data_IF_420085615747
#
_entry.id   IF_420085615747
#
_cell.length_a   1.000
_cell.length_b   1.000
_cell.length_c   1.000
_cell.angle_alpha   90.00
_cell.angle_beta   90.00
_cell.angle_gamma   90.00
#
_symmetry.space_group_name_H-M   'P 1'
#
loop_
_entity.id
_entity.type
_entity.pdbx_description
1 polymer ?
#
# COMPACT_ATOMS: atom_id res chain seq x y z
N UNK A 1 -8.36 11.83 -20.62
CA UNK A 1 -7.37 12.37 -19.58
C UNK A 1 -6.81 13.80 -20.40
N UNK A 2 -6.64 14.03 -21.93
CA UNK A 2 -5.86 14.96 -22.17
C UNK A 2 -6.75 16.16 -22.12
N UNK A 3 -8.41 15.49 -22.65
CA UNK A 3 -9.22 16.11 -23.13
C UNK A 3 -10.05 16.57 -21.56
N UNK A 4 -9.62 15.73 -20.67
CA UNK A 4 -10.36 16.24 -19.42
C UNK A 4 -9.41 17.26 -18.69
N UNK A 5 -7.98 17.33 -18.75
CA UNK A 5 -7.28 18.40 -18.07
C UNK A 5 -7.56 19.43 -18.41
N UNK A 6 -7.48 19.71 -20.18
CA UNK A 6 -8.01 20.97 -20.44
C UNK A 6 -9.50 21.33 -20.80
N UNK A 7 -10.21 20.54 -20.06
CA UNK A 7 -12.05 20.67 -19.82
C UNK A 7 -12.49 20.77 -21.14
N UNK A 8 -11.98 19.97 -22.38
CA UNK A 8 -12.72 20.06 -23.67
C UNK A 8 -13.74 19.24 -24.11
N UNK A 9 -14.83 19.23 -24.40
CA UNK A 9 -15.68 18.22 -25.09
C UNK A 9 -14.72 17.84 -26.28
N UNK A 10 -15.14 16.42 -26.77
CA UNK A 10 -14.47 15.61 -27.73
C UNK A 10 -14.48 16.26 -28.91
N UNK A 11 -15.75 17.11 -29.43
CA UNK A 11 -15.58 18.09 -30.95
C UNK A 11 -14.90 19.35 -30.25
N UNK A 12 -14.77 19.81 -29.26
CA UNK A 12 -13.56 20.70 -29.23
C UNK A 12 -12.11 20.63 -29.38
N UNK A 13 -11.81 19.50 -28.74
CA UNK A 13 -10.48 18.87 -28.86
C UNK A 13 -10.52 18.36 -30.44
N UNK A 14 -10.85 17.78 -30.93
CA UNK A 14 -10.93 17.54 -32.53
C UNK A 14 -10.54 18.97 -33.57
N UNK A 15 -12.05 20.12 -32.95
CA UNK A 15 -12.18 20.90 -33.98
C UNK A 15 -11.43 22.42 -33.86
N UNK A 16 -10.88 22.75 -32.67
CA UNK A 16 -9.81 23.90 -32.88
C UNK A 16 -8.55 24.09 -31.58
N UNK A 17 -9.02 23.29 -30.62
CA UNK A 17 -7.96 23.17 -29.41
C UNK A 17 -6.00 22.50 -29.94
N UNK A 18 -5.33 23.26 -31.03
CA UNK A 18 -4.59 22.86 -31.19
C UNK A 18 -3.33 22.53 -30.30
N UNK A 19 -3.27 23.28 -29.42
CA UNK A 19 -2.03 22.77 -27.95
C UNK A 19 -2.44 21.94 -27.60
N UNK A 20 -4.01 21.66 -27.12
CA UNK A 20 -4.07 19.82 -26.30
C UNK A 20 -4.22 18.71 -27.49
N UNK A 21 -4.43 19.04 -28.88
CA UNK A 21 -3.85 17.86 -29.64
C UNK A 21 -2.88 17.68 -29.62
N UNK A 22 -1.90 19.03 -29.69
CA UNK A 22 -0.64 18.51 -30.10
C UNK A 22 0.12 17.87 -28.39
N UNK A 23 -0.43 18.08 -27.89
CA UNK A 23 0.49 17.65 -26.51
C UNK A 23 -0.21 15.77 -26.45
N UNK A 24 -1.31 15.88 -26.78
CA UNK A 24 -1.68 14.21 -26.65
C UNK A 24 -1.16 13.53 -27.95
N UNK A 25 -0.72 14.09 -29.06
CA UNK A 25 0.08 13.69 -30.10
C UNK A 25 1.49 13.05 -29.20
N UNK A 26 1.98 14.45 -29.04
CA UNK A 26 3.35 14.32 -28.14
C UNK A 26 3.15 12.56 -26.74
N UNK A 27 2.03 13.05 -26.20
CA UNK A 27 1.89 11.64 -25.12
C UNK A 27 1.94 10.55 -25.89
N UNK A 28 0.89 10.77 -26.91
CA UNK A 28 1.11 9.20 -27.49
C UNK A 28 2.29 8.78 -28.13
N UNK A 29 3.04 9.08 -28.88
CA UNK A 29 4.05 9.36 -29.58
C UNK A 29 5.45 8.85 -28.26
N UNK A 30 5.25 9.34 -27.18
CA UNK A 30 6.33 8.87 -25.88
C UNK A 30 5.84 7.99 -25.39
N UNK A 31 4.50 7.47 -25.19
CA UNK A 31 4.20 6.35 -24.32
C UNK A 31 3.45 5.10 -24.98
N UNK A 32 3.87 5.10 -26.39
CA UNK A 32 3.46 4.33 -27.14
C UNK A 32 4.40 3.53 -28.25
N UNK A 33 4.32 2.50 -29.29
CA UNK A 33 5.03 2.26 -29.95
C UNK A 33 4.26 2.59 -31.28
N UNK A 34 3.29 3.39 -31.84
CA UNK A 34 2.66 3.35 -32.27
C UNK A 34 3.55 3.96 -33.59
N UNK A 35 3.21 3.80 -35.04
CA UNK A 35 4.01 4.56 -36.25
C UNK A 35 3.02 5.95 -35.99
N UNK A 36 3.96 6.77 -36.90
CA UNK A 36 3.56 8.17 -36.90
C UNK A 36 2.19 8.48 -38.10
N UNK A 37 2.12 7.28 -38.70
CA UNK A 37 0.90 7.49 -39.75
C UNK A 37 -0.17 7.08 -38.66
N UNK A 38 0.14 6.07 -37.58
CA UNK A 38 -0.83 5.52 -37.20
C UNK A 38 -1.83 6.48 -35.91
N UNK A 39 -0.71 7.65 -35.01
CA UNK A 39 -0.54 8.49 -34.55
C UNK A 39 -1.46 9.57 -35.77
N UNK A 40 -1.21 10.26 -36.56
CA UNK A 40 -1.68 10.63 -37.13
C UNK A 40 -3.05 10.61 -37.73
N UNK A 41 -3.71 8.91 -38.58
CA UNK A 41 -5.06 8.46 -38.67
C UNK A 41 -5.48 8.79 -37.28
N UNK A 42 -5.20 8.60 -36.06
CA UNK A 42 -6.10 8.18 -34.88
C UNK A 42 -6.52 9.93 -34.42
N UNK A 43 -5.56 11.01 -34.58
CA UNK A 43 -6.11 12.17 -34.29
C UNK A 43 -6.61 13.04 -35.71
N UNK A 44 -6.84 12.48 -36.84
CA UNK A 44 -7.07 13.02 -38.31
C UNK A 44 -6.17 14.36 -38.92
N UNK A 45 -4.82 13.68 -38.31
CA UNK A 45 -3.64 14.91 -38.96
C UNK A 45 -3.00 14.46 -39.94
N UNK A 46 -2.65 14.76 -40.79
CA UNK A 46 -0.92 14.25 -41.61
C UNK A 46 -0.46 13.75 -40.33
N UNK A 47 0.56 12.75 -41.29
CA UNK A 47 2.01 12.42 -40.57
C UNK A 47 2.85 13.72 -40.56
N UNK A 48 2.75 14.53 -41.28
CA UNK A 48 3.53 15.70 -40.94
C UNK A 48 3.56 16.27 -40.17
N UNK A 49 1.63 16.90 -39.91
CA UNK A 49 1.17 17.52 -38.44
C UNK A 49 1.50 16.82 -37.22
N UNK A 50 1.66 15.50 -37.51
CA UNK A 50 1.98 14.76 -36.14
C UNK A 50 3.39 15.28 -35.99
N UNK A 51 4.28 15.14 -36.64
CA UNK A 51 5.67 15.17 -36.31
C UNK A 51 5.45 16.60 -35.80
N UNK A 52 5.14 17.25 -36.48
CA UNK A 52 5.24 19.04 -36.37
C UNK A 52 4.71 19.41 -34.82
N UNK A 53 3.65 18.44 -34.40
CA UNK A 53 3.18 18.70 -33.00
C UNK A 53 4.08 18.32 -32.19
N UNK A 54 4.74 17.15 -32.63
CA UNK A 54 6.17 17.02 -30.95
C UNK A 54 7.42 17.66 -31.43
N UNK A 55 7.44 17.92 -32.31
CA UNK A 55 8.84 19.41 -32.59
C UNK A 55 8.07 20.30 -31.51
N UNK A 56 7.16 20.64 -31.90
CA UNK A 56 6.53 22.09 -31.19
C UNK A 56 6.85 21.80 -29.71
N UNK A 57 5.92 20.79 -29.21
CA UNK A 57 5.80 20.43 -27.84
C UNK A 57 7.03 20.44 -26.85
N UNK A 58 8.09 19.90 -27.91
CA UNK A 58 9.20 19.36 -27.06
C UNK A 58 10.32 21.01 -27.28
N UNK A 59 10.08 21.51 -28.09
CA UNK A 59 10.40 22.98 -27.72
C UNK A 59 9.80 24.16 -27.07
N UNK A 60 8.56 23.81 -27.07
CA UNK A 60 7.94 24.29 -25.90
C UNK A 60 8.25 24.06 -24.18
N UNK A 61 8.38 22.58 -24.44
CA UNK A 61 8.82 21.96 -23.20
C UNK A 61 10.16 22.74 -22.24
N UNK A 62 10.51 22.57 -23.34
CA UNK A 62 12.30 23.53 -23.11
C UNK A 62 12.43 24.54 -22.68
N UNK A 63 11.36 25.45 -22.55
CA UNK A 63 11.32 26.80 -22.72
C UNK A 63 10.16 27.21 -21.60
N UNK A 64 9.33 26.15 -21.12
CA UNK A 64 8.37 26.52 -20.37
C UNK A 64 8.00 25.63 -18.81
N UNK A 65 8.69 26.06 -17.67
CA UNK A 65 8.93 25.18 -16.73
C UNK A 65 7.40 24.39 -16.18
N UNK A 66 6.36 25.25 -16.76
CA UNK A 66 4.80 25.19 -16.27
C UNK A 66 4.12 24.16 -16.97
N UNK A 67 4.80 24.04 -18.62
CA UNK A 67 4.20 23.24 -19.24
C UNK A 67 4.77 21.75 -19.23
N UNK A 68 6.44 21.87 -18.81
CA UNK A 68 7.20 20.80 -18.52
C UNK A 68 6.91 19.92 -16.95
N UNK A 69 6.37 20.74 -16.07
CA UNK A 69 5.45 19.69 -15.13
C UNK A 69 3.90 19.61 -15.24
N UNK A 70 3.24 19.98 -16.39
CA UNK A 70 1.99 19.53 -16.31
C UNK A 70 2.27 18.17 -17.46
N UNK A 71 3.41 18.17 -18.18
CA UNK A 71 3.09 17.06 -19.09
C UNK A 71 4.17 15.97 -17.88
N UNK A 72 4.87 16.20 -17.61
CA UNK A 72 5.13 15.05 -16.23
C UNK A 72 4.18 14.79 -15.24
N UNK A 73 3.56 15.35 -15.03
CA UNK A 73 2.11 15.09 -14.26
C UNK A 73 1.09 14.17 -14.94
N UNK A 74 1.00 14.32 -16.05
CA UNK A 74 -0.25 14.13 -16.94
C UNK A 74 1.00 12.26 -17.76
N UNK A 75 2.32 12.24 -17.94
CA UNK A 75 2.61 11.71 -17.73
C UNK A 75 2.85 10.04 -16.54
N UNK A 76 2.74 10.64 -15.30
CA UNK A 76 2.87 9.76 -14.10
C UNK A 76 1.12 9.72 -13.72
N UNK A 77 0.58 9.82 -14.95
CA UNK A 77 -0.99 9.78 -14.11
C UNK A 77 -1.70 9.06 -15.64
N UNK A 78 -0.69 8.79 -16.60
CA UNK A 78 -1.14 7.83 -17.24
C UNK A 78 -0.44 6.57 -17.38
N UNK A 79 0.72 6.75 -17.07
CA UNK A 79 1.81 5.13 -16.57
C UNK A 79 0.88 5.24 -15.35
N UNK A 80 0.55 5.49 -14.44
CA UNK A 80 -0.26 5.11 -13.17
C UNK A 80 -1.64 4.18 -13.61
N UNK A 81 -2.53 5.05 -14.70
CA UNK A 81 -3.92 4.48 -15.88
C UNK A 81 -3.15 3.32 -16.31
N UNK A 82 -2.26 3.31 -16.83
CA UNK A 82 -2.03 2.02 -17.88
C UNK A 82 -1.38 1.13 -17.11
N UNK A 83 -0.61 1.16 -15.80
CA UNK A 83 -0.41 0.47 -14.86
C UNK A 83 -1.54 -0.20 -14.32
N UNK A 84 -2.70 0.81 -14.01
CA UNK A 84 -3.74 0.39 -13.09
C UNK A 84 -4.91 -0.93 -14.19
N UNK A 85 -4.52 -0.18 -15.93
CA UNK A 85 -5.28 -1.09 -16.83
C UNK A 85 -4.18 -2.12 -17.22
N UNK A 86 -4.01 -3.15 -16.35
CA UNK A 86 -3.73 -4.40 -16.51
C UNK A 86 -4.69 -5.20 -17.90
N UNK A 87 -4.25 -5.59 -18.94
CA UNK A 87 -4.91 -6.34 -19.94
C UNK A 87 -6.12 -6.53 -19.37
N UNK A 88 -7.45 -5.72 -19.71
CA UNK A 88 -8.36 -6.04 -19.12
C UNK A 88 -8.75 -7.75 -19.46
N UNK A 89 -9.15 -9.08 -18.59
CA UNK A 89 -9.79 -9.92 -19.00
C UNK A 89 -10.44 -10.13 -20.14
N UNK A 90 -10.93 -9.12 -20.67
CA UNK A 90 -12.19 -8.89 -21.73
C UNK A 90 -12.66 -10.29 -22.38
N UNK A 91 -11.92 -11.08 -22.81
CA UNK A 91 -12.25 -12.52 -23.30
C UNK A 91 -11.34 -13.55 -22.61
N UNK A 92 -11.09 -13.57 -21.10
CA UNK A 92 -10.75 -14.63 -20.31
C UNK A 92 -12.21 -15.53 -19.98
N UNK A 93 -12.39 -16.59 -20.75
CA UNK A 93 -13.19 -17.64 -20.64
C UNK A 93 -13.48 -18.25 -19.82
N UNK A 94 -14.67 -17.64 -18.76
CA UNK A 94 -15.20 -17.68 -17.50
C UNK A 94 -15.19 -19.65 -17.80
N UNK A 95 -14.17 -20.46 -16.46
CA UNK A 95 -14.50 -21.66 -16.50
C UNK A 95 -15.58 -22.40 -16.52
N UNK A 96 -15.69 -23.61 -17.13
CA UNK A 96 -17.47 -23.97 -16.88
C UNK A 96 -17.06 -24.89 -15.91
N UNK A 97 -16.17 -25.59 -15.71
CA UNK A 97 -16.20 -26.58 -14.36
C UNK A 97 -14.11 -26.35 -13.45
N UNK A 98 -14.21 -27.11 -12.61
CA UNK A 98 -12.87 -27.43 -12.41
C UNK A 98 -11.93 -27.50 -12.38
N UNK A 99 -11.74 -28.27 -13.82
CA UNK A 99 -10.96 -29.15 -14.92
C UNK A 99 -10.52 -28.10 -15.53
N UNK A 100 -11.39 -26.79 -16.33
CA UNK A 100 -11.02 -25.99 -17.15
C UNK A 100 -10.51 -24.87 -15.77
N UNK A 101 -10.85 -24.46 -14.64
CA UNK A 101 -10.51 -23.76 -13.38
C UNK A 101 -8.97 -24.15 -13.84
N UNK A 102 -9.01 -25.47 -13.31
CA UNK A 102 -7.40 -26.17 -12.66
C UNK A 102 -6.01 -25.87 -13.95
N UNK A 103 -6.68 -26.28 -15.16
CA UNK A 103 -5.69 -26.12 -16.30
C UNK A 103 -5.55 -24.13 -16.55
N UNK A 104 -6.29 -23.18 -16.26
CA UNK A 104 -6.49 -21.87 -16.09
C UNK A 104 -5.20 -21.38 -15.20
N UNK A 105 -5.17 -22.04 -14.08
CA UNK A 105 -4.54 -22.09 -12.76
C UNK A 105 -3.03 -22.11 -12.49
N UNK A 106 -2.86 -23.31 -13.78
CA UNK A 106 -1.64 -23.69 -13.92
C UNK A 106 -0.81 -22.50 -15.30
N UNK A 107 -1.62 -21.96 -15.57
CA UNK A 107 -0.85 -20.82 -16.59
C UNK A 107 -0.96 -19.67 -16.08
N UNK A 108 -1.28 -19.80 -14.82
CA UNK A 108 -1.29 -17.77 -14.39
C UNK A 108 0.13 -18.00 -13.80
N UNK A 109 1.23 -16.82 -14.40
CA UNK A 109 2.53 -16.97 -13.87
C UNK A 109 2.01 -15.94 -12.72
N UNK A 110 2.81 -16.42 -11.43
CA UNK A 110 3.00 -15.34 -9.75
C UNK A 110 3.14 -14.31 -9.61
N UNK A 111 4.45 -14.25 -10.92
CA UNK A 111 4.99 -13.41 -11.25
C UNK A 111 4.35 -11.75 -11.95
N UNK A 112 2.98 -12.26 -12.51
CA UNK A 112 2.08 -11.19 -12.73
C UNK A 112 1.20 -10.50 -12.00
N UNK A 113 1.25 -11.24 -10.81
CA UNK A 113 0.27 -11.08 -9.22
C UNK A 113 1.05 -9.67 -8.84
N UNK A 114 0.14 -8.67 -8.85
CA UNK A 114 0.25 -7.63 -7.71
C UNK A 114 1.80 -7.84 -7.03
N UNK A 115 2.85 -7.24 -7.13
CA UNK A 115 3.75 -6.70 -6.19
C UNK A 115 3.48 -5.89 -4.82
N UNK A 116 4.17 -6.02 -3.76
CA UNK A 116 3.93 -6.19 -2.27
C UNK A 116 4.46 -4.70 -2.26
N UNK A 117 3.73 -3.82 -2.05
CA UNK A 117 4.24 -2.04 -1.80
C UNK A 117 5.30 -1.98 -0.68
N UNK A 118 6.51 -1.51 -1.18
CA UNK A 118 7.80 -1.12 -0.76
C UNK A 118 7.31 -0.69 0.69
N UNK A 119 7.08 0.37 0.71
CA UNK A 119 6.61 1.47 1.64
C UNK A 119 5.35 1.07 3.08
N UNK A 120 5.20 -0.05 3.17
CA UNK A 120 4.60 -1.28 3.60
C UNK A 120 5.39 -2.70 4.62
N UNK A 121 5.42 -2.82 5.27
CA UNK A 121 5.73 -4.31 5.98
C UNK A 121 5.27 -5.40 4.88
N UNK A 122 6.31 -5.89 4.37
CA UNK A 122 6.32 -6.72 3.21
C UNK A 122 5.76 -8.11 3.91
N UNK A 123 5.43 -9.45 3.52
CA UNK A 123 5.19 -10.68 4.06
C UNK A 123 5.75 -11.91 3.02
N UNK A 124 6.58 -12.79 3.56
CA UNK A 124 6.69 -13.94 2.97
C UNK A 124 6.54 -15.22 3.17
N UNK A 125 6.73 -16.02 2.01
CA UNK A 125 5.74 -17.77 2.26
C UNK A 125 7.51 -18.57 2.15
N UNK A 126 7.88 -19.16 3.20
CA UNK A 126 8.69 -20.12 3.38
C UNK A 126 8.48 -21.67 3.01
N UNK A 127 8.18 -22.05 2.02
CA UNK A 127 7.99 -23.44 0.96
C UNK A 127 6.22 -23.58 1.70
N UNK A 128 6.25 -24.68 2.62
CA UNK A 128 4.35 -24.74 2.80
C UNK A 128 4.45 -24.48 4.59
N UNK A 129 5.25 -23.90 4.76
CA UNK A 129 5.09 -23.12 6.68
C UNK A 129 4.39 -22.26 6.46
N UNK A 130 3.72 -21.70 8.05
CA UNK A 130 2.74 -19.84 7.51
C UNK A 130 3.68 -19.11 7.29
N UNK A 131 2.46 -18.19 6.76
CA UNK A 131 3.05 -16.57 6.13
C UNK A 131 3.75 -16.11 7.43
N UNK A 132 5.15 -15.33 7.12
CA UNK A 132 6.09 -14.90 7.85
C UNK A 132 6.35 -13.45 7.54
N UNK A 133 6.51 -12.16 8.56
CA UNK A 133 7.01 -10.56 7.99
C UNK A 133 8.60 -11.16 7.21
N UNK A 134 8.28 -10.46 6.13
CA UNK A 134 10.02 -10.48 5.27
C UNK A 134 10.75 -9.94 6.15
N UNK A 135 12.01 -10.20 6.34
CA UNK A 135 13.01 -9.27 6.88
C UNK A 135 13.10 -8.05 5.98
N UNK A 136 13.64 -7.10 6.72
CA UNK A 136 13.74 -5.54 6.28
C UNK A 136 15.36 -5.59 6.40
N UNK A 137 15.93 -4.99 4.82
CA UNK A 137 16.75 -4.80 4.43
C UNK A 137 17.85 -3.88 5.69
N UNK A 138 18.58 -4.14 6.21
CA UNK A 138 19.60 -3.49 7.17
C UNK A 138 19.76 -1.68 6.43
N UNK A 139 19.41 -1.05 7.49
CA UNK A 139 19.44 0.53 7.16
C UNK A 139 21.24 0.98 6.85
N UNK A 140 21.11 1.55 5.62
CA UNK A 140 22.58 1.62 5.22
C UNK A 140 23.03 3.38 6.45
N UNK A 141 23.52 2.91 7.48
CA UNK A 141 24.04 3.78 8.71
C UNK A 141 24.97 4.82 8.21
N UNK A 142 24.52 6.05 8.23
CA UNK A 142 25.76 7.31 8.41
C UNK A 142 26.10 6.83 9.81
N UNK A 143 27.29 8.10 10.22
CA UNK A 143 27.96 8.88 11.48
C UNK A 143 27.00 9.45 11.91
N UNK A 144 26.34 10.44 11.07
CA UNK A 144 25.24 11.45 11.37
C UNK A 144 23.94 10.77 11.80
N UNK A 145 23.58 10.04 11.21
CA UNK A 145 22.41 9.32 11.09
C UNK A 145 22.54 8.07 12.24
N UNK A 146 23.99 7.69 13.02
CA UNK A 146 23.99 6.88 14.33
C UNK A 146 23.59 7.79 15.31
N UNK A 147 24.44 8.54 15.13
CA UNK A 147 24.34 10.15 16.48
C UNK A 147 23.22 10.35 16.64
N UNK A 148 21.94 10.77 15.60
CA UNK A 148 20.87 11.25 15.96
C UNK A 148 19.86 10.20 16.50
N UNK A 149 19.82 8.90 16.01
CA UNK A 149 19.63 7.48 16.30
C UNK A 149 19.66 7.37 18.18
N UNK A 150 21.21 7.40 18.46
CA UNK A 150 21.26 7.62 19.65
C UNK A 150 20.56 8.52 20.30
N UNK A 151 20.61 9.38 20.23
CA UNK A 151 19.59 10.43 21.16
C UNK A 151 18.41 10.17 21.05
N UNK A 152 17.63 10.01 20.20
CA UNK A 152 16.33 9.74 19.87
C UNK A 152 16.21 8.25 20.73
N UNK A 153 16.60 7.40 21.03
CA UNK A 153 16.93 6.39 22.08
C UNK A 153 16.81 6.60 23.01
N UNK A 154 18.01 7.63 23.35
CA UNK A 154 18.06 8.14 25.03
C UNK A 154 16.87 8.66 25.39
N UNK A 155 16.52 9.45 24.57
CA UNK A 155 15.38 10.37 24.85
C UNK A 155 13.75 9.75 24.94
N UNK A 156 13.71 8.63 24.33
CA UNK A 156 12.52 7.49 24.37
C UNK A 156 12.90 6.91 25.96
N UNK A 157 13.66 6.36 26.14
CA UNK A 157 14.11 6.11 27.75
C UNK A 157 13.95 6.74 28.79
N UNK A 158 14.17 8.11 28.26
CA UNK A 158 14.22 9.13 29.66
C UNK A 158 13.16 9.71 29.58
N UNK A 159 12.09 9.61 28.88
CA UNK A 159 10.22 9.72 28.82
C UNK A 159 10.04 8.47 29.67
N UNK A 160 10.13 6.96 29.40
CA UNK A 160 9.74 6.13 29.62
C UNK A 160 9.52 6.21 31.49
N UNK A 161 10.88 6.61 31.81
CA UNK A 161 11.52 6.78 33.13
C UNK A 161 10.21 7.62 33.93
N UNK A 162 10.05 8.94 33.37
CA UNK A 162 9.38 9.90 33.32
C UNK A 162 8.28 9.99 33.65
N UNK A 163 7.55 9.01 33.03
CA UNK A 163 5.80 8.56 32.71
C UNK A 163 5.58 7.92 33.40
N UNK A 164 4.51 8.94 34.55
CA UNK A 164 3.97 7.98 35.97
C UNK A 164 2.73 7.15 35.43
N UNK A 165 2.97 6.08 36.20
CA UNK A 165 1.77 5.33 35.69
C UNK A 165 0.25 5.77 35.91
N UNK A 166 0.15 6.57 36.29
CA UNK A 166 -1.17 7.36 35.96
C UNK A 166 -1.47 8.18 35.02
N UNK A 167 -0.49 8.38 34.15
CA UNK A 167 -0.02 8.52 32.43
C UNK A 167 -0.83 7.93 31.82
N UNK A 168 -1.63 6.68 32.26
CA UNK A 168 -2.66 5.78 31.45
C UNK A 168 -3.92 6.39 31.61
N UNK A 169 -4.41 6.89 32.01
CA UNK A 169 -5.56 7.26 32.38
C UNK A 169 -6.17 8.35 30.84
N UNK A 170 -5.38 9.15 30.49
CA UNK A 170 -5.75 9.73 29.59
C UNK A 170 -5.37 9.86 28.14
N UNK A 171 -4.47 9.19 27.67
CA UNK A 171 -4.04 8.61 26.25
C UNK A 171 -3.20 7.11 26.21
N UNK A 172 -3.11 6.33 27.26
CA UNK A 172 -2.50 5.21 27.26
C UNK A 172 -0.77 5.27 26.70
N UNK A 173 -0.05 6.67 27.24
CA UNK A 173 1.49 6.97 26.99
C UNK A 173 2.12 5.76 26.81
N UNK A 174 2.08 5.25 28.20
CA UNK A 174 3.33 4.64 28.85
C UNK A 174 3.08 2.89 27.89
N UNK A 175 2.15 2.45 27.28
CA UNK A 175 2.03 1.78 26.10
C UNK A 175 2.17 1.74 25.05
N UNK A 176 2.16 2.59 24.39
CA UNK A 176 2.51 3.37 22.98
C UNK A 176 4.27 3.51 23.26
N UNK A 177 5.04 4.39 23.80
CA UNK A 177 5.97 4.59 24.40
C UNK A 177 6.62 2.94 24.71
N UNK A 178 6.15 2.31 25.46
CA UNK A 178 6.81 1.12 25.34
C UNK A 178 7.13 -0.13 24.19
N UNK A 179 5.74 0.12 23.24
CA UNK A 179 6.21 -0.43 22.07
C UNK A 179 6.82 0.41 20.75
N UNK A 180 7.58 2.10 21.06
CA UNK A 180 8.33 2.78 20.48
C UNK A 180 9.33 2.53 20.59
N UNK A 181 9.55 2.02 22.08
CA UNK A 181 11.07 2.12 23.01
C UNK A 181 11.59 0.61 21.99
N UNK A 182 10.08 -0.46 21.70
CA UNK A 182 10.79 -1.72 21.54
C UNK A 182 11.28 -2.00 20.24
N UNK A 183 10.80 -1.05 19.20
CA UNK A 183 11.48 -1.13 17.90
C UNK A 183 12.34 0.26 18.23
N UNK A 184 13.05 0.63 18.86
CA UNK A 184 14.48 1.11 19.10
C UNK A 184 15.81 0.36 19.61
N UNK A 185 16.11 -0.47 18.57
CA UNK A 185 17.24 -1.72 18.94
C UNK A 185 17.93 -0.89 18.80
N UNK A 186 19.29 -1.46 20.30
CA UNK A 186 20.63 -1.01 20.81
C UNK A 186 21.37 -0.36 19.39
N UNK A 187 21.13 -1.87 18.32
CA UNK A 187 22.03 -1.46 17.11
C UNK A 187 21.06 -0.67 15.91
N UNK A 188 21.60 0.28 15.25
CA UNK A 188 20.57 0.83 14.15
C UNK A 188 20.28 -0.38 12.90
N UNK A 189 21.69 -1.20 13.03
CA UNK A 189 21.18 -2.39 11.85
C UNK A 189 19.68 -2.80 11.75
N UNK A 190 19.69 -3.25 13.21
CA UNK A 190 18.46 -4.14 13.03
C UNK A 190 17.05 -3.16 13.28
N UNK A 191 17.35 -2.42 13.19
CA UNK A 191 16.15 -1.43 12.86
C UNK A 191 15.23 -1.55 12.13
N UNK A 192 13.51 -1.74 12.42
CA UNK A 192 12.57 -1.52 11.39
C UNK A 192 11.73 -0.75 11.33
N UNK A 193 12.14 0.09 10.31
CA UNK A 193 11.54 1.64 9.91
C UNK A 193 10.22 1.95 10.10
N UNK A 194 9.21 1.11 9.12
CA UNK A 194 8.26 0.65 8.68
C UNK A 194 7.45 0.66 10.01
N UNK A 195 7.93 -0.14 11.06
CA UNK A 195 7.35 -0.29 12.13
C UNK A 195 7.80 1.08 13.60
N UNK A 196 8.55 1.73 13.02
CA UNK A 196 9.44 2.43 14.18
C UNK A 196 8.54 3.63 13.70
N UNK A 197 7.64 3.95 12.15
CA UNK A 197 7.43 5.14 11.73
C UNK A 197 5.72 4.79 12.30
N UNK A 198 5.31 3.86 12.35
CA UNK A 198 3.50 3.93 12.59
C UNK A 198 3.77 3.93 14.18
N UNK A 199 4.89 3.57 15.46
CA UNK A 199 4.23 3.93 16.37
C UNK A 199 4.88 5.31 16.70
N UNK A 200 5.93 5.87 15.78
CA UNK A 200 6.16 7.39 15.65
C UNK A 200 5.59 8.29 15.40
N UNK A 201 4.56 8.05 14.38
CA UNK A 201 3.23 8.86 14.12
C UNK A 201 2.21 8.53 15.38
N UNK A 202 2.09 7.74 16.08
CA UNK A 202 1.00 7.31 17.09
C UNK A 202 1.21 8.83 18.08
N UNK A 203 2.77 8.75 18.65
CA UNK A 203 3.26 9.56 19.18
C UNK A 203 3.13 10.82 19.18
N UNK A 204 3.40 11.34 17.37
CA UNK A 204 2.89 12.87 16.82
C UNK A 204 1.20 13.09 17.03
N UNK A 205 0.38 11.90 17.16
CA UNK A 205 -0.82 12.12 17.24
C UNK A 205 -1.09 12.35 18.76
N UNK A 206 -0.56 11.60 19.88
CA UNK A 206 -0.25 12.19 20.92
C UNK A 206 -0.07 13.31 21.70
N UNK A 207 1.01 13.70 20.87
CA UNK A 207 1.19 15.50 21.29
C UNK A 207 0.67 16.51 20.72
N UNK A 208 0.10 16.20 19.51
CA UNK A 208 -1.16 16.97 19.14
C UNK A 208 -2.43 17.18 19.87
N UNK A 209 -2.55 15.62 20.65
CA UNK A 209 -3.71 15.94 21.37
C UNK A 209 -3.41 16.70 22.76
N UNK A 210 -2.31 16.62 23.26
CA UNK A 210 -2.17 17.19 24.45
C UNK A 210 -2.17 18.86 23.99
N UNK A 211 -1.51 19.27 23.16
CA UNK A 211 -1.51 20.54 22.74
C UNK A 211 -2.82 21.14 22.60
N UNK A 212 -4.12 20.52 22.10
CA UNK A 212 -5.22 20.63 21.94
C UNK A 212 -6.03 20.77 23.37
N UNK A 213 -5.51 19.82 24.17
CA UNK A 213 -6.30 19.31 25.63
C UNK A 213 -5.98 21.20 26.15
N UNK A 214 -4.61 21.34 26.06
CA UNK A 214 -4.16 22.58 26.48
C UNK A 214 -4.75 24.00 25.95
N UNK A 215 -4.93 23.82 24.71
CA UNK A 215 -5.65 24.96 24.59
C UNK A 215 -7.16 25.48 24.42
N UNK A 216 -8.04 24.08 25.26
CA UNK A 216 -9.78 23.66 25.20
C UNK A 216 -9.54 25.03 26.34
N UNK A 217 -10.94 24.60 26.60
CA UNK A 217 -11.22 25.41 28.34
C UNK A 217 -12.12 24.10 28.54
N UNK A 218 -12.05 23.43 28.31
CA UNK A 218 -13.26 22.27 28.91
C UNK A 218 -13.02 21.07 27.80
N UNK A 219 -11.34 20.27 28.14
CA UNK A 219 -11.12 19.27 27.56
C UNK A 219 -11.72 17.72 27.77
N UNK A 220 -11.81 17.07 26.68
CA UNK A 220 -12.88 15.80 26.45
C UNK A 220 -11.15 14.82 27.97
N UNK A 221 -10.65 15.00 27.77
CA UNK A 221 -9.44 14.33 28.29
C UNK A 221 -8.24 15.37 28.94
N UNK A 222 -7.89 14.76 29.76
CA UNK A 222 -7.37 16.44 30.87
C UNK A 222 -5.62 16.38 29.81
N UNK A 223 -4.93 17.38 29.46
CA UNK A 223 -3.76 17.47 29.52
C UNK A 223 -2.74 16.75 30.43
N UNK A 224 -1.53 16.08 29.51
CA UNK A 224 -0.96 15.72 30.52
C UNK A 224 0.04 16.60 31.53
N UNK A 225 0.60 15.66 32.41
CA UNK A 225 1.57 16.47 33.09
C UNK A 225 2.50 17.46 32.80
N UNK A 226 3.17 18.67 33.11
CA UNK A 226 4.16 19.45 32.28
C UNK A 226 5.29 18.94 32.05
N UNK A 227 6.19 18.71 32.70
CA UNK A 227 6.86 17.68 32.44
C UNK A 227 7.16 16.42 31.28
N UNK A 228 6.07 15.83 31.79
CA UNK A 228 5.80 14.42 30.32
C UNK A 228 5.43 15.15 29.06
N UNK A 229 4.83 16.00 29.53
CA UNK A 229 4.24 16.90 27.99
C UNK A 229 5.44 17.59 27.01
N UNK A 230 6.76 18.03 27.81
CA UNK A 230 7.66 18.59 27.04
C UNK A 230 8.65 17.65 27.00
N UNK A 231 8.83 16.27 27.91
CA UNK A 231 9.79 14.89 27.08
C UNK A 231 9.56 14.50 26.03
N UNK A 232 7.49 14.26 25.85
CA UNK A 232 7.34 13.98 24.81
C UNK A 232 7.49 14.86 23.14
N UNK A 233 7.15 16.13 23.50
CA UNK A 233 7.58 17.13 22.67
C UNK A 233 8.51 17.21 22.32
N UNK A 234 9.75 16.74 22.85
CA UNK A 234 11.01 16.86 22.66
C UNK A 234 11.57 15.39 22.04
N UNK A 235 11.22 14.29 22.48
CA UNK A 235 11.08 12.94 21.90
C UNK A 235 10.39 13.01 20.19
N UNK A 236 9.18 13.78 20.29
CA UNK A 236 8.64 13.53 19.19
C UNK A 236 9.45 14.87 17.87
N UNK A 237 10.05 15.43 18.07
CA UNK A 237 11.18 16.61 17.70
C UNK A 237 12.21 15.66 17.25
N UNK A 238 12.62 15.02 17.85
CA UNK A 238 14.31 14.20 17.86
C UNK A 238 13.53 13.23 16.68
N UNK A 239 12.28 12.81 17.05
CA UNK A 239 11.78 11.59 16.24
C UNK A 239 11.85 12.20 14.59
N UNK A 240 11.11 13.43 14.55
CA UNK A 240 11.03 13.94 13.32
C UNK A 240 12.23 14.45 12.83
N UNK A 241 13.63 14.76 12.98
CA UNK A 241 14.61 15.07 12.85
C UNK A 241 15.49 13.48 11.98
N UNK A 242 14.81 12.64 12.96
CA UNK A 242 15.50 11.13 12.20
C UNK A 242 14.90 10.74 11.50
N UNK A 243 13.66 10.81 11.26
CA UNK A 243 12.54 10.66 10.60
C UNK A 243 12.90 11.42 8.69
N UNK A 244 13.25 12.43 8.94
CA UNK A 244 13.96 13.20 7.96
C UNK A 244 15.23 12.97 7.25
N UNK A 245 16.21 12.22 8.35
CA UNK A 245 17.18 11.88 7.43
C UNK A 245 17.14 10.64 7.47
N UNK A 246 16.27 9.53 8.05
CA UNK A 246 16.32 8.26 7.55
C UNK A 246 15.75 7.70 6.16
N UNK A 247 16.59 7.26 4.96
CA UNK A 247 15.64 7.08 3.67
C UNK A 247 14.44 6.75 3.36
N UNK A 248 14.22 5.69 4.30
CA UNK A 248 12.76 5.08 4.49
C UNK A 248 11.52 6.10 5.01
N UNK A 249 12.11 6.38 5.69
CA UNK A 249 10.94 7.24 6.87
C UNK A 249 10.96 8.24 6.51
N UNK A 250 11.46 8.69 5.73
CA UNK A 250 11.61 10.21 4.96
C UNK A 250 10.63 10.22 3.82
N UNK A 251 10.66 8.63 3.29
CA UNK A 251 9.51 8.34 2.05
C UNK A 251 8.14 8.20 2.44
N UNK A 252 7.66 7.81 3.92
CA UNK A 252 6.63 7.51 4.45
C UNK A 252 6.45 8.77 4.77
N UNK A 253 6.93 9.97 5.15
CA UNK A 253 6.59 11.10 5.86
C UNK A 253 5.93 12.13 4.64
N UNK A 254 6.87 11.78 3.51
CA UNK A 254 6.19 12.23 1.92
C UNK A 254 5.07 11.77 1.36
N UNK A 255 4.87 10.72 2.06
CA UNK A 255 3.45 10.27 1.11
C UNK A 255 2.03 11.15 2.31
N UNK A 256 1.70 11.91 0.95
CA UNK A 256 0.37 12.63 1.77
C UNK A 256 -0.82 11.67 1.01
N UNK A 257 -1.66 11.51 1.88
CA UNK A 257 -2.79 11.10 1.38
C UNK A 257 -3.69 11.98 0.82
N UNK A 258 -4.38 11.88 -0.49
CA UNK A 258 -5.33 13.38 -0.64
C UNK A 258 -6.77 12.97 0.01
N UNK A 259 -7.58 14.30 0.43
CA UNK A 259 -9.12 14.32 0.71
C UNK A 259 -9.50 13.42 -0.06
N UNK A 260 -9.76 13.37 -1.38
CA UNK A 260 -10.60 12.87 -1.94
C UNK A 260 -10.54 11.26 -1.83
N UNK A 261 -9.19 10.52 -1.46
CA UNK A 261 -8.92 9.01 -1.03
C UNK A 261 -9.76 8.33 0.56
N UNK A 262 -10.05 9.76 1.10
CA UNK A 262 -10.76 9.18 2.04
C UNK A 262 -12.10 8.12 2.52
N UNK A 263 -12.60 8.01 1.84
CA UNK A 263 -13.92 7.17 1.84
C UNK A 263 -13.32 6.15 1.39
N UNK A 264 -12.86 5.75 0.35
CA UNK A 264 -12.39 4.63 -0.71
C UNK A 264 -11.30 3.58 0.58
N UNK A 265 -10.39 4.63 1.51
CA UNK A 265 -9.47 3.88 2.40
C UNK A 265 -10.54 3.33 3.18
N UNK A 266 -11.77 4.03 3.81
CA UNK A 266 -12.38 3.27 4.50
C UNK A 266 -13.31 2.39 4.25
N UNK A 267 -13.56 1.79 3.03
CA UNK A 267 -14.03 0.81 2.45
C UNK A 267 -12.78 -0.21 2.67
N UNK A 268 -11.95 0.04 1.84
CA UNK A 268 -10.65 -0.47 1.98
C UNK A 268 -10.32 -1.25 3.57
N UNK A 269 -10.40 -0.53 4.51
CA UNK A 269 -9.94 -0.74 5.71
C UNK A 269 -10.81 -1.36 6.38
N UNK A 270 -12.26 -1.72 5.82
CA UNK A 270 -13.38 -2.55 6.24
C UNK A 270 -12.44 -4.23 6.00
N UNK A 271 -12.47 -4.13 4.55
CA UNK A 271 -12.26 -5.06 4.35
C UNK A 271 -11.42 -6.05 4.68
N UNK A 272 -9.99 -5.15 4.83
CA UNK A 272 -8.90 -5.81 5.66
C UNK A 272 -8.84 -5.53 7.34
N UNK A 273 -9.69 -5.30 8.09
CA UNK A 273 -10.30 -5.54 9.11
C UNK A 273 -10.85 -6.76 8.91
N UNK A 274 -12.11 -6.75 7.94
CA UNK A 274 -12.70 -8.34 8.06
C UNK A 274 -11.64 -9.75 7.99
N UNK A 275 -10.69 -9.47 7.07
CA UNK A 275 -9.74 -10.21 6.68
C UNK A 275 -9.23 -10.74 7.81
N UNK A 276 -8.38 -9.48 8.33
CA UNK A 276 -7.45 -9.51 9.95
C UNK A 276 -8.40 -10.57 10.72
N UNK A 277 -9.92 -9.89 11.29
CA UNK A 277 -10.20 -10.73 11.93
C UNK A 277 -10.44 -12.20 11.55
N UNK A 278 -10.36 -12.79 10.82
CA UNK A 278 -10.38 -14.32 9.93
C UNK A 278 -9.27 -14.98 10.17
N UNK A 279 -8.30 -14.45 9.87
CA UNK A 279 -7.12 -14.54 10.29
C UNK A 279 -6.97 -15.14 11.55
N UNK A 280 -7.36 -13.98 12.52
CA UNK A 280 -7.30 -14.65 14.19
C UNK A 280 -7.65 -15.23 14.03
N UNK A 281 -8.95 -16.11 13.81
CA UNK A 281 -9.42 -17.04 14.28
C UNK A 281 -8.59 -18.75 13.55
N UNK A 282 -8.13 -18.40 12.40
CA UNK A 282 -7.26 -18.98 12.17
C UNK A 282 -5.37 -19.19 12.19
N UNK A 283 -5.26 -19.26 13.10
CA UNK A 283 -3.58 -18.59 13.50
C UNK A 283 -2.44 -19.58 12.61
N UNK A 284 -2.96 -20.21 12.33
CA UNK A 284 -2.19 -21.77 11.01
C UNK A 284 -1.61 -20.92 10.03
N UNK A 285 -2.13 -20.06 9.45
CA UNK A 285 -2.16 -19.38 8.38
C UNK A 285 -0.80 -18.08 8.77
N UNK A 286 -0.58 -17.96 9.80
CA UNK A 286 0.15 -16.36 10.14
C UNK A 286 1.36 -17.28 11.24
N UNK A 287 2.75 -17.00 11.27
CA UNK A 287 3.87 -16.63 11.89
C UNK A 287 3.19 -16.13 13.15
N UNK A 288 3.34 -16.30 14.66
CA UNK A 288 3.51 -15.71 15.25
C UNK A 288 3.88 -13.87 15.28
N UNK A 289 4.43 -13.59 14.66
CA UNK A 289 5.09 -12.41 14.55
C UNK A 289 4.34 -11.55 13.47
N UNK A 290 3.66 -12.62 11.99
CA UNK A 290 2.85 -11.71 11.38
C UNK A 290 1.30 -11.93 11.54
N UNK A 291 0.92 -12.39 12.36
CA UNK A 291 -0.17 -12.15 13.46
C UNK A 291 -0.14 -10.79 13.88
N UNK A 292 1.07 -10.63 15.29
CA UNK A 292 0.71 -9.82 15.71
C UNK A 292 0.65 -8.27 14.85
N UNK A 293 1.24 -8.22 13.90
CA UNK A 293 1.95 -7.18 12.92
C UNK A 293 0.65 -6.66 12.49
N UNK A 294 -0.14 -7.67 12.07
CA UNK A 294 -1.29 -7.59 11.10
C UNK A 294 -2.67 -6.88 12.70
N UNK A 295 -2.45 -7.24 13.32
CA UNK A 295 -3.77 -7.02 14.50
C UNK A 295 -3.24 -5.20 15.17
N UNK A 296 -1.81 -5.36 15.10
CA UNK A 296 -1.40 -3.62 15.31
C UNK A 296 -1.93 -2.55 14.43
N UNK A 297 -1.41 -3.71 13.30
CA UNK A 297 -1.87 -2.56 12.00
C UNK A 297 -3.60 -2.45 12.13
N UNK A 298 -3.65 -2.81 12.20
CA UNK A 298 -5.73 -3.50 12.48
C UNK A 298 -5.86 -2.15 13.75
N UNK A 299 -5.32 -1.95 14.32
CA UNK A 299 -5.74 -1.49 15.52
C UNK A 299 -5.43 0.25 15.78
N UNK A 300 -4.35 -0.01 15.00
CA UNK A 300 -3.55 1.49 14.51
C UNK A 300 -4.99 1.98 13.50
N UNK A 301 -5.22 1.37 12.77
CA UNK A 301 -6.36 2.34 11.54
C UNK A 301 -7.66 2.34 12.18
N UNK A 302 -8.21 1.65 13.73
CA UNK A 302 -9.70 2.21 14.28
C UNK A 302 -9.34 3.08 15.21
N UNK A 303 -8.21 3.75 15.69
CA UNK A 303 -7.65 4.78 16.10
C UNK A 303 -7.63 5.79 15.24
N UNK A 304 -7.42 5.33 14.42
CA UNK A 304 -6.80 6.15 12.99
C UNK A 304 -8.40 6.96 12.56
N UNK A 305 -9.36 6.11 12.37
CA UNK A 305 -11.02 6.46 12.23
C UNK A 305 -11.71 7.16 13.10
N UNK A 306 -10.85 7.04 14.41
CA UNK A 306 -11.75 7.84 15.26
C UNK A 306 -11.37 9.26 15.70
N UNK A 307 -9.74 9.08 15.05
CA UNK A 307 -9.36 10.25 14.84
C UNK A 307 -10.28 11.46 13.62
N UNK A 308 -10.30 12.78 14.28
CA UNK A 308 -10.16 14.27 13.29
C UNK A 308 -9.08 14.17 11.90
N UNK A 309 -9.83 14.38 10.76
CA UNK A 309 -9.20 14.47 10.09
C UNK A 309 -7.66 15.13 9.65
N UNK A 310 -6.70 14.03 10.10
CA UNK A 310 -5.63 14.78 10.51
C UNK A 310 -4.50 14.01 9.34
N UNK A 311 -3.51 14.65 8.89
CA UNK A 311 -2.79 14.18 8.04
C UNK A 311 -2.09 12.65 8.78
N UNK A 312 -1.46 12.70 9.68
CA UNK A 312 -0.82 11.45 10.42
C UNK A 312 -1.90 10.52 10.75
N UNK A 313 -3.21 10.43 11.21
CA UNK A 313 -3.96 9.20 10.91
C UNK A 313 -4.22 9.29 9.56
N UNK A 314 -4.73 9.68 8.56
CA UNK A 314 -4.70 9.46 7.10
C UNK A 314 -3.65 8.78 6.99
N UNK A 315 -1.88 8.96 6.71
CA UNK A 315 -1.17 8.34 6.54
C UNK A 315 -0.94 6.79 7.23
N UNK A 316 -1.33 7.08 8.24
CA UNK A 316 -1.51 5.62 9.27
C UNK A 316 -2.72 4.80 8.78
N UNK A 317 -3.59 5.03 7.99
CA UNK A 317 -4.70 4.50 8.03
C UNK A 317 -4.03 3.61 6.20
N UNK A 318 -3.27 4.94 5.53
CA UNK A 318 -2.78 4.42 4.18
C UNK A 318 -1.89 2.84 4.43
N UNK A 319 -0.63 3.56 5.66
CA UNK A 319 0.11 2.32 5.62
C UNK A 319 -0.55 1.01 5.98
N UNK A 320 -1.70 1.01 6.84
CA UNK A 320 -2.49 -0.44 7.20
C UNK A 320 -3.10 -0.89 6.03
N UNK A 321 -3.64 0.10 5.27
CA UNK A 321 -4.11 -0.89 4.28
C UNK A 321 -3.13 -0.81 3.03
N UNK A 322 -1.83 -0.98 3.29
CA UNK A 322 -0.84 -1.34 2.38
C UNK A 322 -0.42 -2.75 3.12
N UNK A 323 -0.07 -2.63 3.82
CA UNK A 323 0.19 -3.97 5.30
C UNK A 323 -1.27 -4.93 4.71
N UNK A 324 -2.29 -4.48 5.32
CA UNK A 324 -2.97 -5.62 5.01
C UNK A 324 -3.16 -6.00 3.64
N UNK A 325 -3.06 -4.99 2.59
CA UNK A 325 -2.82 -5.93 0.75
C UNK A 325 -1.47 -6.59 0.72
N UNK A 326 -0.64 -6.02 1.63
CA UNK A 326 1.24 -6.85 1.13
C UNK A 326 0.74 -8.22 1.74
N UNK A 327 -0.47 -8.36 3.13
CA UNK A 327 -0.43 -9.73 3.16
C UNK A 327 -1.46 -10.78 2.54
N UNK A 328 -2.72 -9.93 1.77
CA UNK A 328 -3.48 -10.60 0.88
C UNK A 328 -2.78 -10.85 -0.63
N UNK A 329 -1.69 -10.39 -0.88
CA UNK A 329 -0.80 -10.84 -2.26
C UNK A 329 -0.06 -12.01 -1.51
N UNK A 330 0.43 -11.99 -0.24
CA UNK A 330 1.41 -12.97 0.04
C UNK A 330 0.48 -14.52 0.59
N UNK A 331 -1.26 -14.00 0.90
CA UNK A 331 -1.88 -15.45 1.26
C UNK A 331 -1.82 -15.99 -0.29
N UNK A 332 -1.80 -14.96 -1.53
CA UNK A 332 -2.39 -15.47 -3.05
C UNK A 332 -1.67 -16.36 -3.37
N UNK A 333 0.13 -15.56 -3.53
CA UNK A 333 0.92 -16.35 -3.43
C UNK A 333 1.24 -17.57 -2.90
N UNK A 334 0.76 -17.75 -1.70
CA UNK A 334 0.78 -18.64 -0.69
C UNK A 334 0.06 -19.88 -1.94
N UNK A 335 -1.20 -19.83 -1.79
CA UNK A 335 -2.57 -20.86 -2.58
C UNK A 335 -1.72 -21.35 -3.44
N UNK A 336 -1.55 -20.04 -4.45
CA UNK A 336 -1.20 -20.58 -5.70
C UNK A 336 0.18 -21.53 -5.78
N UNK A 337 0.70 -21.44 -4.88
CA UNK A 337 2.51 -22.32 -4.53
C UNK A 337 1.71 -23.63 -4.35
N UNK A 338 0.67 -23.70 -2.87
CA UNK A 338 0.10 -25.14 -2.56
C UNK A 338 -0.63 -25.48 -3.82
N UNK A 339 -1.30 -25.26 -4.53
CA UNK A 339 -2.39 -25.55 -5.36
C UNK A 339 -1.67 -25.81 -7.16
N UNK A 340 -0.72 -24.95 -7.48
CA UNK A 340 0.10 -25.36 -8.25
C UNK A 340 0.41 -27.04 -9.04
N UNK A 341 0.75 -27.96 -8.16
CA UNK A 341 1.74 -28.95 -7.92
C UNK A 341 0.39 -30.30 -7.59
N UNK A 342 -0.75 -29.87 -7.27
CA UNK A 342 -1.73 -31.37 -7.51
C UNK A 342 -2.75 -30.73 -8.14
N UNK A 343 -2.65 -29.39 -9.40
CA UNK A 343 -4.03 -28.85 -10.18
C UNK A 343 -3.36 -30.18 -10.96
N UNK A 344 -2.70 -30.89 -11.27
CA UNK A 344 -2.46 -32.26 -12.04
C UNK A 344 -3.27 -33.76 -11.94
N UNK A 345 -3.21 -33.41 -10.68
CA UNK A 345 -4.45 -34.84 -10.28
C UNK A 345 -5.93 -33.99 -10.20
N UNK A 346 -6.11 -33.02 -9.92
CA UNK A 346 -7.38 -32.45 -10.66
C UNK A 346 -7.87 -32.64 -11.94
N UNK A 347 -7.20 -32.08 -12.80
CA UNK A 347 -7.40 -32.12 -13.96
C UNK A 347 -7.46 -33.94 -14.53
N UNK A 348 -6.91 -34.61 -14.07
CA UNK A 348 -6.94 -36.47 -14.31
C UNK A 348 -8.00 -36.94 -13.73
N UNK A 349 -8.92 -36.13 -12.80
CA UNK A 349 -10.16 -36.25 -12.12
C UNK A 349 -9.97 -37.65 -11.40
N UNK A 350 -8.74 -37.79 -10.49
CA UNK A 350 -8.34 -38.27 -9.30
C UNK A 350 -8.93 -37.79 -8.06
N UNK A 351 -9.67 -36.35 -7.86
CA UNK A 351 -10.04 -35.76 -6.98
C UNK A 351 -10.60 -36.48 -5.92
N UNK A 352 -11.33 -37.59 -6.69
CA UNK A 352 -12.38 -38.10 -5.48
C UNK A 352 -11.69 -39.20 -4.38
N UNK A 353 -10.40 -39.31 -4.72
CA UNK A 353 -9.88 -40.44 -3.82
C UNK A 353 -8.33 -39.51 -2.89
N UNK A 354 -8.17 -38.12 -3.19
CA UNK A 354 -7.78 -37.38 -1.87
C UNK A 354 -8.60 -37.51 -1.12
N UNK A 355 -8.86 -38.36 0.20
CA UNK A 355 -9.07 -38.12 1.31
C UNK A 355 -8.66 -36.67 1.94
N UNK A 356 -9.26 -36.56 2.98
CA UNK A 356 -9.03 -35.87 3.72
C UNK A 356 -7.68 -35.35 4.95
N UNK A 357 -6.90 -36.58 4.56
CA UNK A 357 -5.96 -36.58 5.35
C UNK A 357 -4.53 -36.47 4.66
N UNK A 358 -3.79 -35.35 3.21
CA UNK A 358 -2.92 -35.44 3.01
C UNK A 358 -2.85 -33.66 2.93
N UNK A 359 -2.42 -32.97 3.52
CA UNK A 359 -1.63 -31.69 3.59
C UNK A 359 -2.35 -30.39 2.94
N UNK A 360 -2.33 -29.45 3.86
CA UNK A 360 -1.81 -28.27 3.09
C UNK A 360 -3.61 -27.37 2.03
N UNK A 361 -4.59 -27.52 2.45
CA UNK A 361 -5.27 -26.77 1.86
C UNK A 361 -6.17 -25.56 2.34
N UNK A 362 -5.16 -25.31 3.97
CA UNK A 362 -6.05 -24.33 4.63
C UNK A 362 -5.65 -22.62 3.84
N UNK A 363 -4.49 -22.72 3.31
CA UNK A 363 -4.25 -21.36 2.14
C UNK A 363 -5.41 -20.90 1.43
N UNK A 364 -5.21 -22.14 0.53
CA UNK A 364 -6.09 -22.55 -0.69
C UNK A 364 -8.01 -22.08 0.25
N UNK A 365 -8.30 -22.66 0.92
CA UNK A 365 -9.60 -22.16 1.54
C UNK A 365 -9.98 -20.62 2.22
N UNK A 366 -8.61 -19.86 2.84
CA UNK A 366 -8.48 -19.05 3.39
C UNK A 366 -8.86 -18.51 2.26
N UNK A 367 -7.89 -18.22 1.27
CA UNK A 367 -8.36 -17.34 0.00
C UNK A 367 -10.47 -17.32 -0.85
N UNK A 368 -10.81 -18.58 -0.60
CA UNK A 368 -12.06 -18.71 -0.72
C UNK A 368 -13.04 -18.28 0.17
N UNK A 369 -12.71 -18.07 1.13
CA UNK A 369 -13.52 -18.05 2.71
C UNK A 369 -13.45 -15.90 2.91
N UNK A 370 -12.00 -15.58 2.27
CA UNK A 370 -12.13 -14.12 2.23
C UNK A 370 -11.95 -13.63 1.21
N UNK A 371 -12.62 -14.22 -0.07
CA UNK A 371 -12.83 -14.04 -1.74
C UNK A 371 -12.67 -12.36 -1.79
N UNK A 372 -14.11 -11.79 -0.88
CA UNK A 372 -14.67 -10.62 -1.20
C UNK A 372 -13.50 -9.40 -0.51
N UNK A 373 -13.17 -10.00 0.32
CA UNK A 373 -11.99 -8.83 1.02
C UNK A 373 -10.68 -8.71 0.32
N UNK A 374 -10.00 -9.83 0.01
CA UNK A 374 -9.02 -10.07 -0.97
C UNK A 374 -8.93 -9.19 -2.07
N UNK A 375 -10.28 -9.44 -2.85
CA UNK A 375 -10.83 -8.65 -4.11
C UNK A 375 -11.05 -7.05 -3.72
N UNK A 376 -11.46 -6.87 -2.55
CA UNK A 376 -11.46 -5.56 -2.53
C UNK A 376 -10.34 -4.79 -1.99
N UNK A 377 -9.25 -5.41 -1.41
CA UNK A 377 -7.93 -4.80 -0.74
C UNK A 377 -7.15 -4.34 -2.49
N UNK A 378 -7.52 -5.73 -3.09
CA UNK A 378 -6.04 -5.58 -4.63
C UNK A 378 -7.04 -5.09 -5.47
N UNK A 379 -7.85 -4.16 -5.15
CA UNK A 379 -8.77 -3.93 -6.73
C UNK A 379 -8.22 -2.53 -7.33
N UNK A 380 -7.48 -1.89 -6.29
CA UNK A 380 -7.05 -0.73 -6.54
C UNK A 380 -5.67 -0.65 -7.63
N UNK A 381 -4.70 -2.17 -6.66
CA UNK A 381 -3.25 -2.11 -7.36
C UNK A 381 -3.29 -3.11 -9.09
N UNK A 382 -2.29 -2.31 -9.35
CA UNK A 382 -1.63 -2.99 -10.59
C UNK A 382 -1.63 -4.09 -10.56
N UNK A 383 -2.13 -5.15 -11.01
CA UNK A 383 -2.39 -6.74 -11.62
C UNK A 383 -4.20 -7.08 -10.30
N UNK A 384 -4.67 -6.13 -10.14
CA UNK A 384 -5.95 -6.25 -9.24
C UNK A 384 -7.10 -7.07 -9.97
N UNK A 385 -7.53 -6.99 -11.36
CA UNK A 385 -8.22 -7.90 -11.85
C UNK A 385 -7.49 -9.06 -11.86
N UNK A 386 -5.99 -9.49 -12.54
CA UNK A 386 -5.57 -10.79 -12.15
C UNK A 386 -5.78 -11.56 -11.06
N UNK A 387 -5.46 -10.81 -10.04
CA UNK A 387 -5.87 -11.38 -8.42
C UNK A 387 -7.38 -11.58 -8.25
N UNK A 388 -8.15 -10.97 -8.90
CA UNK A 388 -9.66 -11.05 -8.88
C UNK A 388 -9.89 -12.67 -9.15
N UNK A 389 -9.02 -12.27 -10.72
CA UNK A 389 -9.46 -13.76 -11.29
C UNK A 389 -8.67 -14.94 -11.06
N UNK A 390 -7.53 -15.04 -10.59
CA UNK A 390 -6.98 -16.04 -9.53
C UNK A 390 -7.91 -16.60 -8.66
N UNK A 391 -8.46 -15.50 -8.00
CA UNK A 391 -8.94 -15.88 -6.15
C UNK A 391 -10.55 -16.95 -6.89
N UNK A 392 -11.27 -16.19 -8.10
CA UNK A 392 -12.25 -16.85 -9.02
C UNK A 392 -11.93 -18.37 -9.23
N UNK A 393 -10.84 -18.66 -9.70
CA UNK A 393 -10.33 -19.89 -10.13
C UNK A 393 -10.13 -20.88 -9.33
N UNK A 394 -9.40 -20.11 -8.03
CA UNK A 394 -9.52 -20.80 -6.62
C UNK A 394 -10.90 -21.74 -6.19
N UNK A 395 -11.27 -20.58 -6.31
CA UNK A 395 -12.99 -21.27 -5.53
C UNK A 395 -13.14 -22.15 -6.69
N UNK A 396 -13.39 -22.12 -7.62
CA UNK A 396 -13.52 -22.99 -8.67
C UNK A 396 -13.17 -24.40 -8.60
N UNK A 397 -11.80 -24.52 -8.37
CA UNK A 397 -10.84 -25.38 -8.73
C UNK A 397 -11.54 -26.27 -6.92
N UNK A 398 -11.76 -25.88 -5.81
CA UNK A 398 -12.48 -25.88 -4.35
C UNK A 398 -13.43 -26.51 -4.63
N UNK A 399 -14.93 -25.66 -5.02
CA UNK A 399 -16.20 -25.60 -4.79
C UNK A 399 -16.38 -24.91 -3.49
#
# INVERSE_FOLDING_TARGET
>A
MVQDHYALSRTEFFSGARGAVDVAIWLTDHLTSLSMLDIGRHYQVSKAEAAKAIDAVDQYRLNDTSLSQTLDSLIEQLELGLRLRSPRPSKVRQPKNAQDAAAELRRVDPRRLPRQADLAPNFRTTGTGPIDVAREAPTDATEELSDVYVDLREKALELQDHCPAQANATANLLQRLSKFVDFLPPDLMDLKPRRLWAQGSSLRALRDSDIRARSSSDPDVPPLPGLTADLLNDLVNQFNVFAADHPILAQLDARSVGPRDRADLLHEREAGAALVTGIRDNRAITTPQAAELLDEANDQSTAAVRGSERIHDEQRLAQTIETQRNFAIALLLKSLRELKPRLKSIEEGALSHIGAEGLSFAFTNAVRLFETQIATLLSRVNGGELAAYVIRLIRQVIG
#
